data_IF_388000906486
#
_entry.id   IF_388000906486
#
_cell.length_a   1.000
_cell.length_b   1.000
_cell.length_c   1.000
_cell.angle_alpha   90.00
_cell.angle_beta   90.00
_cell.angle_gamma   90.00
#
_symmetry.space_group_name_H-M   'P 1'
#
loop_
_entity.id
_entity.type
_entity.pdbx_description
1 polymer ?
#
# COMPACT_ATOMS: atom_id res chain seq x y z
N UNK A 1 -18.59 -13.03 -29.15
CA UNK A 1 -17.59 -11.95 -28.40
C UNK A 1 -16.87 -13.22 -27.08
N UNK A 2 -15.99 -13.59 -26.86
CA UNK A 2 -15.37 -13.38 -25.56
C UNK A 2 -14.88 -12.16 -24.94
N UNK A 3 -15.48 -12.13 -23.75
CA UNK A 3 -15.04 -10.80 -22.82
C UNK A 3 -13.44 -10.79 -22.64
N UNK A 4 -13.20 -8.99 -22.85
CA UNK A 4 -11.39 -9.05 -22.93
C UNK A 4 -11.37 -9.52 -21.56
N UNK A 5 -10.21 -10.10 -21.43
CA UNK A 5 -9.37 -10.66 -20.06
C UNK A 5 -8.81 -9.38 -19.55
N UNK A 6 -9.26 -8.99 -18.35
CA UNK A 6 -8.30 -7.84 -17.10
C UNK A 6 -6.62 -7.91 -17.56
N UNK A 7 -6.10 -9.17 -17.38
CA UNK A 7 -5.13 -9.65 -17.31
C UNK A 7 -4.70 -10.05 -19.00
N UNK A 8 -3.44 -9.84 -19.36
CA UNK A 8 -3.22 -10.52 -20.98
C UNK A 8 -3.02 -11.57 -21.00
N UNK A 9 -2.73 -12.68 -21.87
CA UNK A 9 -2.79 -13.98 -21.78
C UNK A 9 -2.84 -14.64 -20.80
N UNK A 10 -4.00 -14.43 -19.56
CA UNK A 10 -4.13 -14.83 -18.74
C UNK A 10 -6.24 -15.44 -19.41
N UNK A 11 -6.36 -17.15 -18.55
CA UNK A 11 -7.31 -17.35 -18.73
C UNK A 11 -8.80 -17.03 -17.02
N UNK A 12 -8.07 -16.36 -16.41
CA UNK A 12 -8.95 -15.57 -15.20
C UNK A 12 -9.92 -14.45 -15.66
N UNK A 13 -11.12 -14.50 -15.47
CA UNK A 13 -12.11 -13.49 -15.59
C UNK A 13 -11.26 -12.54 -14.22
N UNK A 14 -12.21 -11.38 -14.09
CA UNK A 14 -12.46 -10.47 -13.30
C UNK A 14 -13.09 -10.80 -11.67
N UNK A 15 -13.56 -11.54 -12.11
CA UNK A 15 -14.06 -12.12 -10.40
C UNK A 15 -13.23 -12.96 -9.77
N UNK A 16 -12.75 -14.38 -10.39
CA UNK A 16 -11.50 -15.07 -9.94
C UNK A 16 -10.08 -13.91 -9.37
N UNK A 17 -10.23 -13.12 -10.51
CA UNK A 17 -8.74 -12.12 -9.80
C UNK A 17 -9.08 -11.56 -8.56
N UNK A 18 -10.13 -10.98 -8.51
CA UNK A 18 -11.17 -10.34 -7.46
C UNK A 18 -11.03 -11.16 -6.70
N UNK A 19 -11.34 -12.01 -6.64
CA UNK A 19 -11.55 -13.40 -5.24
C UNK A 19 -10.38 -13.69 -4.59
N UNK A 20 -9.11 -13.70 -5.57
CA UNK A 20 -8.01 -13.84 -5.44
C UNK A 20 -6.89 -13.16 -4.06
N UNK A 21 -7.03 -12.48 -4.69
CA UNK A 21 -6.74 -10.81 -4.34
C UNK A 21 -7.45 -10.65 -3.18
N UNK A 22 -8.72 -10.27 -2.54
CA UNK A 22 -9.33 -10.18 -1.64
C UNK A 22 -9.12 -11.67 -0.49
N UNK A 23 -9.11 -12.71 -0.78
CA UNK A 23 -8.99 -13.65 0.01
C UNK A 23 -7.56 -13.85 0.41
N UNK A 24 -6.19 -13.10 0.00
CA UNK A 24 -4.98 -12.91 0.15
C UNK A 24 -4.76 -11.69 1.27
N UNK A 25 -5.20 -10.79 0.85
CA UNK A 25 -5.03 -9.60 1.83
C UNK A 25 -5.80 -8.77 2.62
N UNK A 26 -7.37 -9.16 2.58
CA UNK A 26 -8.25 -9.17 3.13
C UNK A 26 -8.38 -10.17 4.17
N UNK A 27 -8.24 -11.43 3.56
CA UNK A 27 -8.77 -12.84 4.62
C UNK A 27 -8.00 -13.09 5.18
N UNK A 28 -6.48 -12.60 4.90
CA UNK A 28 -5.40 -13.36 5.10
C UNK A 28 -5.18 -15.21 4.63
N UNK A 29 -5.62 -14.87 3.81
CA UNK A 29 -5.60 -16.49 3.21
C UNK A 29 -4.22 -16.58 1.91
N UNK A 30 -3.08 -17.30 3.07
CA UNK A 30 -2.07 -17.72 1.95
C UNK A 30 -2.14 -18.00 0.69
N UNK A 31 -1.50 -17.82 -0.66
CA UNK A 31 -1.85 -18.10 -1.85
C UNK A 31 -1.51 -19.56 -2.04
N UNK A 32 -1.03 -20.17 -0.97
CA UNK A 32 -0.72 -22.00 -1.13
C UNK A 32 -1.77 -22.37 -0.54
N UNK A 33 -2.46 -21.67 0.80
CA UNK A 33 -3.74 -22.42 0.66
C UNK A 33 -4.88 -22.88 -0.26
N UNK A 34 -4.93 -21.35 -0.74
CA UNK A 34 -6.02 -20.90 -1.84
C UNK A 34 -5.73 -22.08 -3.02
N UNK A 35 -4.44 -22.07 -3.31
CA UNK A 35 -4.52 -23.59 -4.66
C UNK A 35 -4.64 -24.94 -3.64
N UNK A 36 -4.56 -25.00 -2.50
CA UNK A 36 -5.27 -26.32 -2.05
C UNK A 36 -6.60 -26.21 -2.15
N UNK A 37 -7.11 -25.06 -1.89
CA UNK A 37 -8.49 -25.13 -1.90
C UNK A 37 -9.17 -25.58 -3.33
N UNK A 38 -8.98 -24.87 -4.04
CA UNK A 38 -8.73 -25.15 -5.51
C UNK A 38 -8.96 -26.44 -6.01
N UNK A 39 -7.59 -26.58 -5.53
CA UNK A 39 -7.48 -28.32 -6.14
C UNK A 39 -8.75 -29.38 -5.08
N UNK A 40 -9.27 -28.95 -4.15
CA UNK A 40 -10.58 -29.77 -3.29
C UNK A 40 -10.99 -29.73 -4.24
N UNK A 41 -11.68 -28.67 -5.06
CA UNK A 41 -13.00 -28.14 -5.92
C UNK A 41 -12.44 -28.75 -7.08
N UNK A 42 -11.59 -29.63 -7.59
CA UNK A 42 -11.75 -30.11 -9.11
C UNK A 42 -10.64 -28.73 -9.63
N UNK A 43 -10.44 -27.94 -9.46
CA UNK A 43 -9.55 -26.77 -9.95
C UNK A 43 -7.96 -26.77 -9.83
N UNK A 44 -7.17 -26.97 -10.61
CA UNK A 44 -5.56 -27.08 -10.62
C UNK A 44 -5.27 -25.11 -10.91
N UNK A 45 -5.00 -24.61 -9.34
CA UNK A 45 -4.51 -23.47 -9.57
C UNK A 45 -3.27 -23.56 -9.20
N UNK A 46 -1.75 -23.18 -9.81
CA UNK A 46 -0.56 -23.29 -8.69
C UNK A 46 -0.18 -22.10 -8.30
N UNK A 47 0.35 -22.85 -7.39
CA UNK A 47 0.79 -20.84 -6.25
C UNK A 47 1.66 -20.21 -7.07
N UNK A 48 2.56 -20.54 -8.17
CA UNK A 48 3.13 -19.50 -9.12
C UNK A 48 2.17 -19.36 -10.17
N UNK A 49 1.05 -19.82 -10.46
CA UNK A 49 -0.05 -18.93 -10.95
C UNK A 49 -0.52 -17.89 -10.27
N UNK A 50 -1.30 -18.17 -9.39
CA UNK A 50 -1.92 -16.96 -8.46
C UNK A 50 -0.90 -16.28 -8.25
N UNK A 51 0.63 -16.22 -7.97
CA UNK A 51 1.30 -15.12 -7.49
C UNK A 51 1.73 -14.22 -8.50
N UNK A 52 1.60 -14.62 -9.93
CA UNK A 52 1.17 -14.23 -11.18
C UNK A 52 -0.05 -13.06 -11.31
N UNK A 53 -0.61 -13.94 -11.08
CA UNK A 53 -1.85 -13.02 -10.90
C UNK A 53 -2.46 -12.08 -9.87
N UNK A 54 -2.04 -12.19 -8.71
CA UNK A 54 -1.27 -10.80 -7.84
C UNK A 54 -0.74 -10.04 -8.72
N UNK A 55 0.44 -10.11 -8.65
CA UNK A 55 1.19 -8.95 -9.36
C UNK A 55 1.28 -8.25 -10.43
N UNK A 56 0.13 -9.05 -11.25
CA UNK A 56 -0.48 -8.42 -12.41
C UNK A 56 -1.76 -7.52 -12.09
N UNK A 57 -2.53 -7.92 -11.19
CA UNK A 57 -4.09 -6.94 -10.66
C UNK A 57 -3.13 -5.84 -10.38
N UNK A 58 -1.59 -6.08 -9.55
CA UNK A 58 -1.28 -4.78 -8.74
C UNK A 58 -0.62 -3.28 -9.92
N UNK A 59 -0.69 -4.29 -10.62
CA UNK A 59 0.14 -3.03 -12.00
C UNK A 59 -1.44 -3.10 -12.53
N UNK A 60 -2.37 -3.20 -12.86
CA UNK A 60 -3.95 -3.17 -12.84
C UNK A 60 -4.40 -1.76 -12.24
N UNK A 61 -3.97 -2.06 -10.66
CA UNK A 61 -4.46 -1.36 -9.88
C UNK A 61 -3.40 0.28 -10.14
N UNK A 62 -2.84 0.33 -10.49
CA UNK A 62 -1.25 1.39 -10.00
C UNK A 62 -2.32 3.04 -10.15
N UNK A 63 -3.42 2.91 -11.21
CA UNK A 63 -3.65 4.14 -11.37
C UNK A 63 -4.79 4.42 -10.43
N UNK A 64 -5.41 3.58 -9.41
CA UNK A 64 -6.34 4.07 -8.66
C UNK A 64 -5.34 4.20 -7.05
N UNK A 65 -4.17 3.21 -7.06
CA UNK A 65 -3.16 3.64 -6.42
C UNK A 65 -2.63 5.14 -6.64
N UNK A 66 -2.55 5.76 -7.50
CA UNK A 66 -2.14 7.20 -7.26
C UNK A 66 -2.97 8.00 -7.49
N UNK A 67 -4.73 8.01 -7.85
CA UNK A 67 -5.80 8.64 -7.37
C UNK A 67 -5.81 8.71 -5.85
N UNK A 68 -5.63 7.70 -5.48
CA UNK A 68 -5.24 7.46 -3.86
C UNK A 68 -4.43 8.42 -2.81
N UNK A 69 -3.46 8.45 -3.87
CA UNK A 69 -2.13 9.06 -3.33
C UNK A 69 -2.42 10.31 -3.65
N UNK A 70 -3.05 11.06 -4.86
CA UNK A 70 -3.50 12.60 -4.89
C UNK A 70 -4.31 12.91 -3.50
N UNK A 71 -5.60 12.13 -3.23
CA UNK A 71 -6.11 12.57 -3.05
C UNK A 71 -5.99 12.60 -1.24
N UNK A 72 -4.92 11.74 -0.51
CA UNK A 72 -4.58 11.81 0.92
C UNK A 72 -3.93 12.64 0.81
N UNK A 73 -2.94 13.06 -0.29
CA UNK A 73 -1.45 14.45 0.34
C UNK A 73 -2.53 15.68 -0.48
N UNK A 74 -3.94 15.92 -0.83
CA UNK A 74 -4.15 17.11 -1.16
C UNK A 74 -3.70 17.91 0.15
N UNK A 75 -3.62 19.33 0.23
CA UNK A 75 -3.44 20.21 0.93
C UNK A 75 -5.02 20.29 2.08
N UNK A 76 -3.62 20.74 3.74
CA UNK A 76 -5.00 19.95 4.85
C UNK A 76 -3.61 19.77 5.78
N UNK A 77 -4.32 18.43 6.65
CA UNK A 77 -4.07 17.37 7.80
C UNK A 77 -3.54 16.32 7.00
N UNK A 78 -2.56 15.41 7.67
CA UNK A 78 -1.99 14.49 7.17
C UNK A 78 -1.41 13.58 7.94
N UNK A 79 -1.46 12.78 8.86
CA UNK A 79 -1.17 11.70 9.84
C UNK A 79 -0.18 10.84 8.76
N UNK A 80 0.96 11.23 9.40
CA UNK A 80 2.36 9.76 8.76
C UNK A 80 2.38 9.06 10.34
N UNK A 81 2.91 7.71 9.48
CA UNK A 81 3.82 6.63 10.24
C UNK A 81 3.90 5.65 9.59
N UNK A 82 5.34 4.89 9.99
CA UNK A 82 5.99 3.41 9.32
C UNK A 82 5.76 2.40 10.12
N UNK A 83 5.65 0.99 9.42
CA UNK A 83 5.58 0.26 10.17
C UNK A 83 6.54 -0.56 9.34
N UNK A 84 7.60 -1.63 10.42
CA UNK A 84 8.52 -2.02 10.17
C UNK A 84 8.13 -4.01 9.21
N UNK A 85 8.29 -4.07 7.98
CA UNK A 85 7.90 -5.64 7.67
C UNK A 85 8.99 -6.52 7.13
N UNK A 86 9.35 -7.26 7.52
CA UNK A 86 10.07 -8.28 7.19
C UNK A 86 9.72 -8.64 5.32
N UNK A 87 10.86 -8.45 4.91
CA UNK A 87 10.76 -8.52 3.38
C UNK A 87 11.99 -10.38 2.81
N UNK A 88 11.81 -11.01 2.41
CA UNK A 88 13.10 -12.02 2.25
C UNK A 88 13.31 -11.64 0.94
N UNK A 89 14.69 -11.83 1.24
CA UNK A 89 16.13 -11.62 0.49
C UNK A 89 15.88 -12.75 -0.45
N UNK A 90 15.36 -12.73 -2.00
CA UNK A 90 15.81 -14.06 -2.96
C UNK A 90 17.61 -14.23 -3.00
N UNK A 91 17.95 -15.63 -2.63
CA UNK A 91 19.17 -16.01 -2.62
C UNK A 91 19.79 -16.12 -1.42
N UNK A 92 19.68 -15.78 -0.45
CA UNK A 92 20.76 -15.06 0.26
C UNK A 92 19.79 -16.12 2.02
N UNK A 93 19.11 -16.45 1.80
CA UNK A 93 18.24 -17.44 2.91
C UNK A 93 17.94 -16.39 4.11
N UNK A 94 18.36 -14.89 4.08
CA UNK A 94 17.88 -13.93 4.81
C UNK A 94 16.57 -13.00 4.83
N UNK A 95 16.25 -12.40 5.98
CA UNK A 95 15.34 -11.25 5.69
C UNK A 95 16.03 -9.77 5.64
N UNK A 96 15.59 -9.21 5.20
CA UNK A 96 15.53 -7.26 5.46
C UNK A 96 14.53 -7.01 6.13
N UNK A 97 14.40 -5.58 7.22
CA UNK A 97 13.71 -5.47 7.98
C UNK A 97 13.41 -3.66 6.57
N UNK A 98 12.18 -3.56 6.16
CA UNK A 98 11.92 -2.75 5.12
C UNK A 98 10.68 -1.97 5.53
N UNK A 99 10.21 -0.95 5.24
CA UNK A 99 9.46 -0.27 5.54
C UNK A 99 7.85 0.18 4.71
N UNK A 100 6.99 -0.24 5.57
CA UNK A 100 5.56 0.60 5.10
C UNK A 100 5.06 1.56 5.60
N UNK A 101 5.08 2.70 4.69
CA UNK A 101 4.99 4.22 5.33
C UNK A 101 3.06 4.13 4.95
N UNK A 102 2.55 5.16 6.43
CA UNK A 102 0.92 4.91 6.91
C UNK A 102 0.58 6.34 6.35
N UNK A 103 -0.01 6.89 5.17
CA UNK A 103 -0.28 8.36 5.42
C UNK A 103 -1.73 8.52 5.50
N UNK A 104 -2.32 9.08 6.66
CA UNK A 104 -3.90 8.90 6.85
C UNK A 104 -4.58 10.38 6.66
N UNK A 105 -5.51 10.62 5.56
CA UNK A 105 -6.08 11.75 5.85
C UNK A 105 -7.84 11.32 6.70
N UNK A 106 -8.00 12.05 7.64
CA UNK A 106 -8.79 11.98 8.98
C UNK A 106 -9.45 13.04 9.61
N UNK A 107 -10.32 13.97 8.53
CA UNK A 107 -10.89 15.39 8.89
C UNK A 107 -12.45 15.32 9.62
N UNK A 108 -13.02 14.15 9.88
CA UNK A 108 -13.99 14.16 10.18
C UNK A 108 -14.20 14.87 11.99
N UNK A 109 -13.43 14.47 12.83
CA UNK A 109 -13.05 14.83 13.94
C UNK A 109 -13.66 16.36 14.01
N UNK A 110 -12.81 16.75 13.23
CA UNK A 110 -12.51 18.48 12.89
C UNK A 110 -14.07 19.18 12.17
N UNK A 111 -14.96 18.32 11.72
CA UNK A 111 -16.26 18.98 11.04
C UNK A 111 -16.47 18.60 9.82
N UNK A 112 -15.32 17.98 9.66
CA UNK A 112 -15.14 17.70 7.63
C UNK A 112 -16.30 17.21 6.91
N UNK A 113 -16.90 16.67 6.10
CA UNK A 113 -17.57 16.12 4.75
C UNK A 113 -16.76 15.02 4.06
N UNK A 114 -15.80 15.58 4.01
CA UNK A 114 -14.89 14.26 3.10
C UNK A 114 -14.69 12.87 3.45
N UNK A 115 -14.58 11.67 3.36
CA UNK A 115 -14.26 10.53 3.55
C UNK A 115 -13.07 10.49 3.94
N UNK A 116 -12.54 9.69 5.31
CA UNK A 116 -11.56 9.43 5.39
C UNK A 116 -10.50 8.62 4.20
N UNK A 117 -9.40 8.47 4.31
CA UNK A 117 -8.75 7.85 3.35
C UNK A 117 -6.90 7.57 4.11
N UNK A 118 -6.69 6.01 3.54
CA UNK A 118 -5.28 5.85 3.78
C UNK A 118 -4.47 5.64 2.73
N UNK A 119 -3.47 5.90 2.44
CA UNK A 119 -2.48 5.64 1.67
C UNK A 119 -1.24 4.46 2.05
N UNK A 120 -0.74 3.80 1.38
CA UNK A 120 0.33 3.13 2.11
C UNK A 120 2.01 3.35 0.78
N UNK A 121 2.59 3.54 1.39
CA UNK A 121 4.27 3.40 0.60
C UNK A 121 5.08 2.43 0.95
N UNK A 122 5.48 1.81 0.16
CA UNK A 122 6.41 1.11 0.41
C UNK A 122 8.19 1.68 0.32
N UNK A 123 9.20 1.16 1.44
CA UNK A 123 10.38 1.53 1.38
C UNK A 123 11.65 0.42 1.71
N UNK A 124 12.63 0.24 1.21
CA UNK A 124 13.09 -0.97 1.46
C UNK A 124 14.44 -0.22 3.14
N UNK A 125 14.16 0.34 3.44
CA UNK A 125 14.64 0.81 4.65
C UNK A 125 13.88 1.90 5.55
N UNK A 126 14.48 2.39 6.42
CA UNK A 126 13.96 3.59 7.46
C UNK A 126 14.43 4.87 6.58
N UNK A 127 15.19 5.42 5.47
CA UNK A 127 15.94 5.94 5.07
C UNK A 127 14.31 8.09 4.97
N UNK A 128 15.00 8.86 5.48
CA UNK A 128 14.43 9.83 5.66
C UNK A 128 13.83 10.13 4.00
N UNK A 129 14.94 10.44 3.67
CA UNK A 129 14.64 9.82 1.91
C UNK A 129 13.39 9.35 1.39
N UNK A 130 12.82 8.51 1.72
CA UNK A 130 11.37 7.84 1.70
C UNK A 130 10.69 9.01 1.59
N UNK A 131 9.88 9.22 2.99
CA UNK A 131 8.87 10.50 3.08
C UNK A 131 9.20 11.50 2.52
N UNK A 132 10.89 11.94 2.17
CA UNK A 132 11.17 13.50 1.78
C UNK A 132 10.44 13.15 0.06
N UNK A 133 10.64 11.97 -0.76
CA UNK A 133 9.89 11.66 -1.86
C UNK A 133 8.55 11.84 -1.91
N UNK A 134 8.20 11.06 -1.06
CA UNK A 134 6.70 10.51 -0.81
C UNK A 134 5.90 11.94 -0.61
N UNK A 135 6.16 12.84 -0.14
CA UNK A 135 5.98 13.79 0.24
C UNK A 135 5.94 15.15 -0.68
N UNK A 136 6.60 15.28 -1.65
CA UNK A 136 7.34 16.46 -2.32
C UNK A 136 6.74 16.95 -2.59
N UNK A 137 5.11 17.21 -3.36
CA UNK A 137 4.63 17.99 -3.47
C UNK A 137 3.30 18.33 -2.86
N UNK A 138 3.28 17.50 -1.53
CA UNK A 138 2.54 18.09 -0.29
C UNK A 138 2.87 19.16 0.44
N UNK A 139 1.93 20.17 0.67
CA UNK A 139 1.76 21.24 1.36
C UNK A 139 0.63 21.35 2.56
N UNK A 140 0.61 21.64 3.93
CA UNK A 140 -0.04 21.59 5.05
C UNK A 140 0.38 21.06 6.41
N UNK A 141 -0.31 20.08 7.21
CA UNK A 141 -0.20 19.95 8.72
C UNK A 141 1.08 18.65 8.39
N UNK A 142 1.59 17.54 8.60
CA UNK A 142 2.29 16.38 9.37
C UNK A 142 2.03 16.14 10.20
N UNK A 143 1.26 15.45 11.00
CA UNK A 143 1.11 14.84 12.63
C UNK A 143 2.08 13.36 12.36
N UNK A 144 3.29 13.57 13.17
CA UNK A 144 3.63 12.28 12.59
C UNK A 144 4.79 12.38 14.18
N UNK A 145 5.58 11.07 14.63
CA UNK A 145 6.25 10.83 15.46
C UNK A 145 7.47 11.79 15.36
N UNK A 146 8.48 11.39 16.36
CA UNK A 146 9.51 12.42 16.43
C UNK A 146 11.00 11.75 15.33
N UNK A 147 10.44 11.30 14.59
CA UNK A 147 11.43 10.75 13.62
C UNK A 147 11.98 12.06 12.91
N UNK A 148 13.48 12.06 12.87
CA UNK A 148 14.13 12.72 12.62
C UNK A 148 14.70 12.93 10.87
N UNK A 149 13.76 11.81 10.04
CA UNK A 149 13.88 11.55 8.18
C UNK A 149 12.77 12.65 8.20
N UNK A 150 11.62 13.35 8.64
CA UNK A 150 10.95 14.12 8.55
C UNK A 150 11.63 15.87 8.87
N UNK A 151 12.92 15.82 9.57
CA UNK A 151 13.23 17.02 9.45
C UNK A 151 12.97 17.89 8.52
N UNK A 152 14.19 17.78 7.59
CA UNK A 152 14.07 18.10 6.05
C UNK A 152 12.57 18.81 5.00
N UNK A 153 11.54 18.01 5.48
CA UNK A 153 10.12 18.45 5.12
C UNK A 153 9.60 19.33 6.04
N UNK A 154 10.25 19.85 7.28
CA UNK A 154 9.78 21.01 8.04
C UNK A 154 10.39 22.25 7.39
N UNK A 155 11.51 21.77 6.97
CA UNK A 155 12.96 23.15 7.24
C UNK A 155 12.35 23.62 5.63
N UNK A 156 11.44 23.15 5.11
CA UNK A 156 11.01 24.05 3.63
C UNK A 156 10.16 24.30 4.14
N UNK A 157 9.12 24.81 5.16
CA UNK A 157 8.43 26.14 5.14
C UNK A 157 7.06 25.54 4.41
N UNK A 158 6.88 24.42 3.84
CA UNK A 158 5.81 23.84 3.00
C UNK A 158 4.95 23.36 4.11
N UNK A 159 5.62 22.56 5.04
CA UNK A 159 4.63 21.31 5.55
C UNK A 159 5.13 22.08 7.46
N UNK A 160 4.05 22.38 7.81
CA UNK A 160 3.93 22.62 9.49
C UNK A 160 3.69 21.24 10.53
N UNK A 161 5.31 21.37 11.40
CA UNK A 161 4.69 20.01 12.04
C UNK A 161 3.84 20.14 12.95
N UNK A 162 3.25 19.08 13.20
CA UNK A 162 2.04 18.60 14.58
C UNK A 162 2.77 17.50 15.14
N UNK A 163 3.50 17.58 16.62
CA UNK A 163 3.64 16.08 16.68
C UNK A 163 2.78 15.60 17.59
N UNK A 164 2.95 14.03 17.37
CA UNK A 164 1.90 13.14 17.61
C UNK A 164 1.97 12.97 19.25
N UNK A 165 0.80 13.25 20.35
CA UNK A 165 1.07 13.11 21.64
C UNK A 165 1.27 11.88 21.85
N UNK A 166 0.72 10.62 21.58
CA UNK A 166 1.17 9.26 21.81
C UNK A 166 2.79 8.94 21.66
N UNK A 167 3.47 9.74 21.37
CA UNK A 167 4.91 8.95 21.23
C UNK A 167 6.07 10.25 22.03
#
# INVERSE_FOLDING_TARGET
PVPSKPIARSYAGAGLLAHVVTGKYADHLPLYRQSEIYRRQGVELSRATLGRWTGAVAELLEPLYDVLRQYVLMPGKVHADDIPVPVQEPGSGKTRTARLWVYVRDDRNAGSQMPAAVWFAYSPDRNGIHPQNHLAGYSGVLQADAYGGYRALYESGRITEAACMAH
#
